data_IF_517339876047
#
_entry.id   IF_517339876047
#
_cell.length_a   1.000
_cell.length_b   1.000
_cell.length_c   1.000
_cell.angle_alpha   90.00
_cell.angle_beta   90.00
_cell.angle_gamma   90.00
#
_symmetry.space_group_name_H-M   'P 1'
#
loop_
_entity.id
_entity.type
_entity.pdbx_description
1 polymer ?
#
# COMPACT_ATOMS: atom_id res chain seq x y z
N UNK A 1 -19.90 10.49 6.36
CA UNK A 1 -20.59 9.52 5.21
C UNK A 1 -21.77 8.90 5.78
N UNK A 2 -21.82 7.89 6.77
CA UNK A 2 -23.06 7.60 7.29
C UNK A 2 -24.00 8.59 7.41
N UNK A 3 -23.85 9.71 7.85
CA UNK A 3 -25.15 10.71 7.77
C UNK A 3 -25.62 11.40 6.30
N UNK A 4 -25.23 10.48 5.61
CA UNK A 4 -25.18 11.30 4.09
C UNK A 4 -25.54 10.35 3.13
N UNK A 5 -25.36 9.42 3.57
CA UNK A 5 -25.65 7.54 2.08
C UNK A 5 -25.71 6.43 3.54
N UNK A 6 -26.71 6.28 4.31
CA UNK A 6 -26.61 5.39 5.13
C UNK A 6 -27.16 3.90 4.07
N UNK A 7 -27.70 3.98 3.50
CA UNK A 7 -28.65 2.81 2.43
C UNK A 7 -27.10 2.07 1.96
N UNK A 8 -26.09 3.34 0.90
CA UNK A 8 -25.43 2.51 0.41
C UNK A 8 -24.18 2.07 0.90
N UNK A 9 -24.04 2.16 2.77
CA UNK A 9 -23.43 1.58 3.39
C UNK A 9 -23.77 -0.22 4.10
N UNK A 10 -25.09 -0.13 3.59
CA UNK A 10 -25.26 -1.81 3.90
C UNK A 10 -25.28 -2.32 2.80
N UNK A 11 -25.08 -1.82 1.58
CA UNK A 11 -24.47 -2.69 0.73
C UNK A 11 -22.98 -2.49 0.46
N UNK A 12 -22.61 -3.86 0.07
CA UNK A 12 -21.44 -4.31 0.14
C UNK A 12 -20.47 -3.73 -0.71
N UNK A 13 -21.22 -3.37 -2.05
CA UNK A 13 -20.22 -2.81 -3.22
C UNK A 13 -20.26 -1.11 -2.86
N UNK A 14 -22.02 -0.39 -2.33
CA UNK A 14 -21.72 0.93 -2.12
C UNK A 14 -20.19 1.12 -0.61
N UNK A 15 -20.43 0.16 0.44
CA UNK A 15 -18.88 0.52 1.13
C UNK A 15 -17.84 0.32 0.27
N UNK A 16 -17.49 -0.37 -0.91
CA UNK A 16 -16.22 -0.45 -1.48
C UNK A 16 -16.31 0.61 -2.35
N UNK A 17 -16.86 0.81 -3.08
CA UNK A 17 -16.75 2.21 -3.81
C UNK A 17 -16.99 3.61 -2.72
N UNK A 18 -17.56 3.72 -2.06
CA UNK A 18 -17.71 5.37 -1.20
C UNK A 18 -15.29 5.02 -0.52
N UNK A 19 -15.31 4.08 -0.52
CA UNK A 19 -14.02 3.80 0.20
C UNK A 19 -12.76 4.14 -0.48
N UNK A 20 -12.86 3.56 -2.39
CA UNK A 20 -11.80 3.34 -2.91
C UNK A 20 -12.02 4.34 -4.13
N UNK A 21 -13.63 4.70 -4.68
CA UNK A 21 -13.79 5.64 -5.50
C UNK A 21 -12.88 6.82 -5.77
N UNK A 22 -13.06 7.82 -4.42
CA UNK A 22 -12.41 8.90 -4.14
C UNK A 22 -10.77 8.84 -4.78
N UNK A 23 -9.92 7.83 -4.17
CA UNK A 23 -9.22 7.52 -4.03
C UNK A 23 -8.90 7.19 -5.11
N UNK A 24 -8.55 6.54 -5.88
CA UNK A 24 -8.59 5.95 -7.40
C UNK A 24 -9.18 7.02 -8.65
N UNK A 25 -10.14 7.80 -8.68
CA UNK A 25 -11.11 8.14 -9.18
C UNK A 25 -10.66 9.84 -9.29
N UNK A 26 -10.05 10.27 -7.80
CA UNK A 26 -9.25 11.68 -7.35
C UNK A 26 -8.09 11.67 -7.23
N UNK A 27 -8.30 11.25 -6.16
CA UNK A 27 -6.38 11.16 -5.29
C UNK A 27 -5.58 10.95 -6.54
N UNK A 28 -5.65 9.52 -6.91
CA UNK A 28 -4.42 9.19 -7.55
C UNK A 28 -4.50 10.03 -9.41
N UNK A 29 -5.77 10.62 -10.07
CA UNK A 29 -5.28 10.99 -11.35
C UNK A 29 -4.69 12.71 -10.52
N UNK A 30 -5.19 13.42 -9.95
CA UNK A 30 -4.29 14.53 -9.36
C UNK A 30 -3.24 14.33 -8.89
N UNK A 31 -3.44 13.37 -7.93
CA UNK A 31 -1.44 13.44 -7.81
C UNK A 31 -0.32 13.04 -9.13
N UNK A 32 -1.09 12.13 -9.69
CA UNK A 32 -0.46 12.08 -11.28
C UNK A 32 -0.34 13.56 -12.31
N UNK A 33 -1.40 13.99 -11.66
CA UNK A 33 -1.23 15.64 -12.77
C UNK A 33 0.09 16.40 -12.51
N UNK A 34 0.04 16.68 -10.85
CA UNK A 34 0.57 17.04 -9.82
C UNK A 34 2.52 17.33 -10.12
N UNK A 35 2.72 15.71 -10.14
CA UNK A 35 3.92 14.85 -10.65
C UNK A 35 4.18 14.92 -12.16
N UNK A 36 3.02 15.52 -12.65
CA UNK A 36 3.34 15.47 -14.48
C UNK A 36 4.92 16.45 -14.48
N UNK A 37 4.79 17.34 -13.62
CA UNK A 37 6.07 18.56 -13.87
C UNK A 37 7.34 18.28 -13.21
N UNK A 38 7.51 16.93 -12.66
CA UNK A 38 8.41 16.49 -12.50
C UNK A 38 8.84 15.42 -13.14
N UNK A 39 10.57 15.57 -13.20
CA UNK A 39 11.31 14.84 -14.40
C UNK A 39 11.08 13.44 -14.20
N UNK A 40 11.08 12.29 -14.43
CA UNK A 40 11.17 11.28 -14.24
C UNK A 40 12.35 10.87 -15.15
N UNK A 41 13.44 10.05 -14.43
CA UNK A 41 14.26 8.97 -15.40
C UNK A 41 14.31 7.64 -14.70
N UNK A 42 13.88 6.93 -15.95
CA UNK A 42 13.18 5.37 -15.83
C UNK A 42 14.83 5.01 -14.79
N UNK A 43 14.89 3.39 -14.20
CA UNK A 43 15.88 2.70 -14.17
C UNK A 43 16.29 1.92 -14.78
N UNK A 44 17.40 1.44 -15.56
CA UNK A 44 17.94 0.56 -16.39
C UNK A 44 17.29 -0.57 -16.01
N UNK A 45 16.26 -1.45 -16.96
CA UNK A 45 16.28 -2.89 -16.24
C UNK A 45 16.99 -4.00 -16.83
N UNK A 46 17.33 -4.61 -15.43
CA UNK A 46 18.02 -5.74 -15.89
C UNK A 46 16.99 -7.08 -15.36
N UNK A 47 16.97 -8.16 -16.29
CA UNK A 47 16.15 -9.10 -16.62
C UNK A 47 17.21 -10.08 -14.97
N UNK A 48 15.63 -10.53 -14.26
CA UNK A 48 16.10 -11.20 -13.29
C UNK A 48 15.98 -12.84 -13.68
N UNK A 49 17.12 -13.79 -12.98
CA UNK A 49 17.03 -14.97 -13.58
C UNK A 49 15.91 -15.83 -12.78
N UNK A 50 15.07 -16.79 -13.13
CA UNK A 50 13.91 -17.25 -12.16
C UNK A 50 14.23 -17.15 -10.66
N UNK A 51 15.37 -18.14 -10.58
CA UNK A 51 15.77 -18.60 -8.85
C UNK A 51 15.52 -17.24 -7.85
N UNK A 52 15.49 -15.79 -8.72
CA UNK A 52 15.47 -14.76 -7.97
C UNK A 52 14.17 -14.28 -7.38
N UNK A 53 13.39 -14.54 -8.45
CA UNK A 53 11.94 -14.41 -8.19
C UNK A 53 11.48 -15.20 -6.36
N UNK A 54 11.85 -16.51 -7.06
CA UNK A 54 10.88 -17.56 -5.96
C UNK A 54 11.94 -17.07 -4.90
N UNK A 55 13.34 -16.78 -4.56
CA UNK A 55 14.18 -16.40 -3.59
C UNK A 55 13.28 -15.03 -3.07
N UNK A 56 12.94 -13.88 -3.73
CA UNK A 56 12.63 -12.57 -3.08
C UNK A 56 11.07 -12.88 -2.98
N UNK A 57 10.00 -13.77 -3.22
CA UNK A 57 8.98 -14.29 -2.94
C UNK A 57 8.67 -14.92 -1.76
N UNK A 58 9.81 -15.92 -0.95
CA UNK A 58 10.26 -16.11 0.35
C UNK A 58 10.39 -15.17 0.94
N UNK A 59 11.27 -14.14 0.84
CA UNK A 59 11.61 -13.19 1.44
C UNK A 59 10.29 -12.38 1.57
N UNK A 60 9.48 -12.21 0.90
CA UNK A 60 8.51 -11.29 1.19
C UNK A 60 7.12 -11.56 1.88
N UNK A 61 7.33 -13.00 1.72
CA UNK A 61 6.55 -13.81 2.89
C UNK A 61 7.03 -13.57 3.75
N UNK A 62 8.42 -13.64 4.39
CA UNK A 62 8.63 -13.90 5.57
C UNK A 62 8.72 -12.66 6.53
N UNK A 63 9.40 -11.28 5.28
CA UNK A 63 9.18 -10.08 6.08
C UNK A 63 7.56 -9.73 5.91
N UNK A 64 6.27 -10.15 5.56
CA UNK A 64 5.16 -9.76 5.76
C UNK A 64 4.70 -10.19 6.98
N UNK A 65 4.92 -11.79 7.41
CA UNK A 65 4.70 -12.28 8.48
C UNK A 65 5.27 -11.15 10.00
N UNK A 66 6.75 -11.05 9.75
CA UNK A 66 7.51 -10.40 10.66
C UNK A 66 7.09 -8.78 10.63
N UNK A 67 6.75 -8.21 9.60
CA UNK A 67 6.23 -6.81 10.07
C UNK A 67 5.15 -6.29 10.35
N UNK A 68 4.23 -8.20 10.21
CA UNK A 68 3.26 -7.49 10.99
C UNK A 68 3.09 -8.03 12.37
N UNK A 69 3.36 -9.36 12.69
CA UNK A 69 3.60 -9.19 14.19
C UNK A 69 4.78 -8.36 15.09
N UNK A 70 5.37 -7.54 14.45
CA UNK A 70 5.75 -5.88 14.89
C UNK A 70 5.23 -5.04 15.17
N UNK A 71 4.23 -4.99 13.90
CA UNK A 71 3.00 -3.99 13.87
C UNK A 71 1.64 -4.00 14.67
N UNK A 72 1.34 -5.26 14.91
CA UNK A 72 0.57 -6.20 16.25
C UNK A 72 1.00 -5.75 17.22
N UNK A 73 2.35 -5.98 17.80
CA UNK A 73 2.37 -5.81 19.60
C UNK A 73 3.09 -4.15 19.43
N UNK A 74 3.15 -3.26 18.80
CA UNK A 74 3.37 -1.90 18.75
C UNK A 74 1.90 -1.41 18.91
N UNK A 75 1.35 -1.67 17.69
CA UNK A 75 -0.44 -1.75 18.50
C UNK A 75 -1.18 -1.87 19.57
N UNK A 76 -0.75 -3.35 20.01
CA UNK A 76 -1.16 -3.28 21.06
C UNK A 76 -0.55 -2.67 22.94
N UNK A 77 0.77 -2.15 22.27
CA UNK A 77 1.38 -1.66 23.62
C UNK A 77 0.81 -0.34 23.70
N UNK A 78 0.61 0.76 22.73
CA UNK A 78 -0.19 1.53 22.29
C UNK A 78 -1.58 2.06 22.73
N UNK A 79 -2.09 0.81 22.48
CA UNK A 79 -3.71 0.77 23.14
C UNK A 79 -3.66 0.50 24.61
N UNK A 80 -3.04 0.57 25.89
CA UNK A 80 -2.36 0.17 26.76
C UNK A 80 -2.46 2.07 27.40
N UNK A 81 -2.15 2.86 26.48
CA UNK A 81 -2.46 4.04 26.64
C UNK A 81 -3.50 5.00 26.56
N UNK A 82 -3.89 5.49 27.76
CA UNK A 82 -5.55 6.32 28.27
C UNK A 82 -5.55 7.11 26.52
N UNK A 83 -6.47 6.34 25.95
CA UNK A 83 -7.05 7.49 24.96
C UNK A 83 -6.58 7.35 23.68
N UNK A 84 -5.79 5.99 23.45
CA UNK A 84 -5.48 5.60 22.15
C UNK A 84 -6.41 4.06 21.99
N UNK A 85 -7.39 4.84 20.52
CA UNK A 85 -7.82 3.64 19.75
C UNK A 85 -6.96 3.26 18.44
N UNK A 86 -6.27 1.88 18.26
CA UNK A 86 -5.80 1.91 17.05
C UNK A 86 -6.22 0.77 16.76
N UNK A 87 -7.42 1.03 16.08
CA UNK A 87 -8.16 -0.70 14.94
C UNK A 87 -7.30 -0.31 14.04
N UNK A 88 -7.17 -1.74 13.22
CA UNK A 88 -7.07 -1.88 11.64
C UNK A 88 -8.22 -1.87 10.77
N UNK A 89 -7.98 -0.78 10.58
CA UNK A 89 -9.48 -0.33 9.41
C UNK A 89 -9.87 -1.18 8.10
N UNK A 90 -8.91 -2.28 7.92
CA UNK A 90 -8.85 -3.26 6.75
C UNK A 90 -9.50 -4.46 7.34
N UNK A 91 -9.54 -4.60 8.39
CA UNK A 91 -10.81 -5.79 9.09
C UNK A 91 -11.54 -6.19 8.82
N UNK A 92 -12.68 -5.16 8.78
CA UNK A 92 -13.96 -5.00 8.18
C UNK A 92 -13.76 -5.61 6.72
N UNK A 93 -13.17 -5.16 6.26
CA UNK A 93 -13.17 -5.31 4.68
C UNK A 93 -12.73 -6.97 4.36
N UNK A 94 -11.54 -7.57 4.93
CA UNK A 94 -11.08 -8.30 5.09
C UNK A 94 -11.72 -9.49 5.35
N UNK A 95 -12.64 -9.10 6.48
CA UNK A 95 -13.91 -10.05 6.57
C UNK A 95 -15.42 -9.94 6.07
N UNK A 96 -15.43 -9.14 5.31
CA UNK A 96 -16.56 -8.92 4.31
C UNK A 96 -16.75 -10.02 3.52
N UNK A 97 -17.97 -10.78 3.58
CA UNK A 97 -18.39 -11.96 2.47
C UNK A 97 -18.51 -11.36 1.10
N UNK A 98 -18.13 -10.05 0.61
CA UNK A 98 -18.44 -9.84 -0.80
C UNK A 98 -17.76 -10.17 -1.16
N UNK A 99 -17.12 -11.08 -1.81
CA UNK A 99 -15.91 -11.77 -2.65
C UNK A 99 -15.47 -11.09 -4.45
N UNK A 100 -16.49 -10.50 -4.90
CA UNK A 100 -16.72 -9.65 -5.99
C UNK A 100 -15.93 -8.29 -5.87
N UNK A 101 -16.22 -7.65 -5.38
CA UNK A 101 -15.61 -6.27 -4.66
C UNK A 101 -14.35 -6.64 -3.43
N UNK A 102 -14.11 -7.27 -3.26
CA UNK A 102 -12.93 -8.01 -2.30
C UNK A 102 -11.70 -7.81 -3.48
N UNK A 103 -11.91 -9.06 -4.35
CA UNK A 103 -10.80 -9.76 -5.53
C UNK A 103 -10.33 -8.30 -6.46
N UNK A 104 -11.78 -7.19 -6.65
CA UNK A 104 -11.25 -6.29 -7.68
C UNK A 104 -10.33 -5.18 -7.00
N UNK A 105 -10.84 -4.68 -5.70
CA UNK A 105 -10.16 -3.64 -5.11
C UNK A 105 -9.08 -4.09 -4.56
N UNK A 106 -9.17 -4.97 -3.38
CA UNK A 106 -7.53 -5.57 -2.79
C UNK A 106 -6.87 -6.13 -3.43
N UNK A 107 -7.33 -7.28 -4.89
CA UNK A 107 -6.08 -8.17 -5.41
C UNK A 107 -5.86 -7.29 -6.35
N UNK A 108 -6.57 -7.26 -6.99
CA UNK A 108 -6.64 -6.29 -8.55
C UNK A 108 -6.08 -5.26 -8.45
N UNK A 109 -6.97 -4.47 -8.54
CA UNK A 109 -6.68 -2.59 -8.52
C UNK A 109 -6.14 -2.16 -7.49
N UNK A 110 -5.79 -2.28 -6.00
CA UNK A 110 -4.62 -1.72 -5.25
C UNK A 110 -2.99 -2.12 -5.32
N UNK A 111 -3.17 -3.32 -5.79
CA UNK A 111 -1.67 -3.70 -5.79
C UNK A 111 -1.25 -3.23 -7.09
N UNK A 112 -1.75 -3.16 -8.65
CA UNK A 112 -1.69 -2.47 -9.75
C UNK A 112 -1.52 -1.31 -9.87
N UNK A 113 -2.10 -0.15 -9.18
CA UNK A 113 -2.12 0.75 -8.63
C UNK A 113 -0.80 1.41 -7.77
N UNK A 114 -0.61 0.87 -6.48
CA UNK A 114 0.54 0.91 -5.46
C UNK A 114 1.31 0.58 -6.06
N UNK A 115 1.60 -0.33 -7.18
CA UNK A 115 3.36 -0.58 -7.90
C UNK A 115 3.28 0.61 -8.83
N UNK A 116 2.56 1.06 -10.02
CA UNK A 116 2.13 2.32 -10.27
C UNK A 116 2.99 3.53 -9.66
N UNK A 117 1.99 3.78 -8.51
CA UNK A 117 2.76 5.37 -8.01
C UNK A 117 3.65 5.22 -7.29
N UNK A 118 4.28 3.58 -6.65
CA UNK A 118 5.43 3.77 -5.23
C UNK A 118 6.48 3.33 -6.26
N UNK A 119 6.51 2.23 -7.52
CA UNK A 119 7.58 2.22 -8.27
C UNK A 119 8.12 3.24 -9.29
N UNK A 120 7.02 2.97 -10.36
CA UNK A 120 7.25 4.06 -11.21
C UNK A 120 7.25 5.23 -11.11
N UNK A 121 6.39 6.04 -10.50
CA UNK A 121 5.85 7.37 -10.46
C UNK A 121 6.82 7.86 -9.15
N UNK A 122 7.20 7.42 -8.12
CA UNK A 122 7.84 7.74 -7.25
C UNK A 122 9.12 7.19 -7.32
N UNK A 123 9.92 6.67 -7.69
CA UNK A 123 11.34 6.02 -7.61
C UNK A 123 11.68 6.48 -9.05
N UNK A 124 11.29 6.43 -10.33
CA UNK A 124 11.61 7.15 -11.44
C UNK A 124 12.39 8.27 -11.25
N UNK A 125 11.31 9.08 -10.31
CA UNK A 125 11.37 11.18 -9.76
C UNK A 125 12.75 10.99 -9.19
N UNK A 126 12.80 10.21 -7.91
CA UNK A 126 13.46 10.07 -6.51
C UNK A 126 15.13 9.48 -7.11
N UNK A 127 15.15 8.89 -8.10
CA UNK A 127 15.94 8.06 -8.50
C UNK A 127 17.46 9.05 -8.60
N UNK A 128 17.28 10.23 -9.36
CA UNK A 128 18.16 11.31 -9.45
C UNK A 128 18.93 11.67 -7.82
N UNK A 129 18.58 11.33 -7.00
CA UNK A 129 19.39 11.48 -5.60
C UNK A 129 19.77 10.33 -5.22
N UNK A 130 19.77 9.66 -5.56
CA UNK A 130 20.65 8.04 -5.50
C UNK A 130 19.27 6.83 -5.34
N UNK A 131 19.85 5.81 -5.74
CA UNK A 131 18.86 4.66 -5.81
C UNK A 131 18.35 4.15 -4.12
N UNK A 132 19.23 4.29 -3.52
CA UNK A 132 19.05 3.99 -2.36
C UNK A 132 18.10 4.57 -1.04
N UNK A 133 18.18 6.17 -1.74
CA UNK A 133 17.42 7.37 -1.18
C UNK A 133 16.17 6.96 -2.01
N UNK A 134 16.07 6.87 -3.23
CA UNK A 134 14.69 6.46 -3.79
C UNK A 134 14.04 5.02 -3.76
N UNK A 135 14.41 4.61 -3.24
CA UNK A 135 13.98 3.29 -2.81
C UNK A 135 13.36 3.19 -1.30
N UNK A 136 14.40 3.61 -0.47
CA UNK A 136 14.03 4.33 1.05
C UNK A 136 12.93 4.77 0.92
N UNK A 137 12.91 5.73 0.34
CA UNK A 137 11.77 6.87 0.27
C UNK A 137 10.43 6.42 -0.16
N UNK A 138 10.75 5.52 -1.55
CA UNK A 138 9.24 4.75 -1.48
C UNK A 138 9.03 3.97 -0.50
N UNK A 139 9.64 2.87 -0.27
CA UNK A 139 8.82 2.18 0.56
C UNK A 139 8.34 2.72 1.97
N UNK A 140 8.84 3.68 2.58
CA UNK A 140 8.01 4.77 3.62
C UNK A 140 7.19 5.33 3.23
N UNK A 141 7.00 5.92 2.42
CA UNK A 141 5.73 6.43 1.60
C UNK A 141 4.55 5.81 1.12
N UNK A 142 5.10 4.12 0.63
CA UNK A 142 4.15 3.07 1.05
C UNK A 142 3.58 2.63 1.89
N UNK A 143 4.74 2.27 3.11
CA UNK A 143 4.12 1.60 4.62
C UNK A 143 2.84 2.90 5.35
N UNK A 144 3.44 4.41 5.06
CA UNK A 144 2.63 4.82 5.64
C UNK A 144 1.09 5.47 4.50
N UNK A 145 1.41 5.21 3.76
CA UNK A 145 -0.23 5.30 2.74
C UNK A 145 -1.56 4.19 3.19
N UNK A 146 -0.67 3.04 4.08
CA UNK A 146 -1.49 2.34 4.55
C UNK A 146 -2.87 2.70 5.57
N UNK A 147 -1.85 4.06 6.38
CA UNK A 147 -2.75 4.72 6.90
C UNK A 147 -3.27 4.55 8.64
N UNK A 148 -2.20 3.12 8.79
CA UNK A 148 -2.65 2.38 10.24
C UNK A 148 -1.56 1.74 10.50
N UNK A 149 -0.98 2.27 11.57
CA UNK A 149 0.36 0.94 12.71
C UNK A 149 0.68 -0.76 12.32
N UNK A 150 -0.69 -1.10 12.20
CA UNK A 150 -0.50 -2.85 12.09
C UNK A 150 0.17 -2.95 10.57
N UNK A 151 -0.27 -2.12 9.93
CA UNK A 151 0.61 -1.87 8.58
C UNK A 151 1.71 -1.79 7.83
N UNK A 152 1.99 -0.64 8.45
CA UNK A 152 3.10 0.51 8.19
C UNK A 152 4.56 -0.63 8.48
N UNK A 153 4.26 -1.76 9.02
CA UNK A 153 6.36 -2.33 9.34
C UNK A 153 6.30 -3.15 8.21
N UNK A 154 4.85 -3.89 7.46
CA UNK A 154 5.16 -5.00 6.89
C UNK A 154 5.20 -4.63 5.30
N UNK A 155 4.50 -3.20 4.99
CA UNK A 155 4.35 -2.46 3.85
C UNK A 155 5.63 -2.14 3.69
N UNK A 156 5.96 -1.06 4.90
CA UNK A 156 7.17 -0.76 4.71
C UNK A 156 8.53 -1.73 4.00
N UNK A 157 8.78 -2.61 4.75
CA UNK A 157 9.52 -4.09 4.43
C UNK A 157 9.09 -4.50 3.35
N UNK A 158 7.89 -4.82 2.83
CA UNK A 158 7.37 -5.12 1.50
C UNK A 158 7.68 -4.04 0.38
N UNK A 159 7.75 -2.79 0.58
CA UNK A 159 8.19 -1.99 -0.01
C UNK A 159 9.60 -1.60 -0.47
N UNK A 160 10.48 -2.18 0.30
CA UNK A 160 11.81 -2.43 -0.12
C UNK A 160 12.26 -2.88 -0.92
N UNK A 161 11.69 -4.44 -0.70
CA UNK A 161 11.67 -5.90 -1.54
C UNK A 161 11.48 -5.23 -2.57
N UNK A 162 10.68 -4.84 -3.06
CA UNK A 162 10.05 -4.34 -4.51
C UNK A 162 10.57 -3.22 -5.01
N UNK A 163 11.36 -2.70 -4.41
CA UNK A 163 11.94 -0.96 -5.12
C UNK A 163 13.14 -1.53 -5.42
N UNK A 164 13.71 -2.49 -4.31
CA UNK A 164 14.96 -3.22 -4.86
C UNK A 164 15.13 -4.33 -5.94
N UNK A 165 13.82 -4.68 -6.33
CA UNK A 165 13.28 -5.51 -7.93
C UNK A 165 13.02 -4.87 -8.85
N UNK A 166 12.72 -3.44 -8.59
CA UNK A 166 12.06 -2.60 -9.77
C UNK A 166 13.64 -2.43 -10.58
#
# INVERSE_FOLDING_TARGET
VDRVFPQWMENSWGMWLITFAPLYLIAVPVGLLLLRKVPAKPLEKHDLKPGRYIVSAIICIFMMYAGNILGTIITALLQLLPGISAGNPILSYATDNALLPKILFMVILAPVIEEYIFRKQLIDRMHVYGEKLAVITSALMFGLFHGNLSQLFYAFALGLVFGYMY
#
